data_IF_902789780147
#
_entry.id   IF_902789780147
#
_cell.length_a   1.000
_cell.length_b   1.000
_cell.length_c   1.000
_cell.angle_alpha   90.00
_cell.angle_beta   90.00
_cell.angle_gamma   90.00
#
_symmetry.space_group_name_H-M   'P 1'
#
loop_
_entity.id
_entity.type
_entity.pdbx_description
1 polymer ?
#
# COMPACT_ATOMS: atom_id res chain seq x y z
N UNK A 1 0.10 34.75 -7.86
CA UNK A 1 -0.80 33.43 -8.18
C UNK A 1 0.07 32.21 -7.85
N UNK A 2 0.01 31.39 -6.61
CA UNK A 2 0.53 30.34 -6.25
C UNK A 2 -0.29 29.12 -6.57
N UNK A 3 0.45 28.70 -7.61
CA UNK A 3 -0.81 27.43 -7.57
C UNK A 3 0.07 25.99 -7.03
N UNK A 4 -0.29 26.06 -5.03
CA UNK A 4 -0.15 24.41 -4.93
C UNK A 4 -0.61 23.88 -5.52
N UNK A 5 0.18 22.64 -6.43
CA UNK A 5 -0.40 21.62 -6.32
C UNK A 5 0.04 20.32 -5.37
N UNK A 6 -0.84 19.82 -4.70
CA UNK A 6 -0.70 18.88 -3.80
C UNK A 6 -0.65 17.36 -4.09
N UNK A 7 0.59 16.73 -4.50
CA UNK A 7 0.66 15.58 -4.87
C UNK A 7 1.42 14.67 -3.22
N UNK A 8 0.63 14.15 -2.61
CA UNK A 8 1.37 13.20 -1.85
C UNK A 8 0.49 12.41 -1.61
N UNK A 9 0.31 11.06 -2.46
CA UNK A 9 0.39 9.80 -3.29
C UNK A 9 1.21 8.63 -2.24
N UNK A 10 1.27 8.98 -1.18
CA UNK A 10 2.67 8.83 -0.20
C UNK A 10 2.53 7.33 0.35
N UNK A 11 2.67 6.07 -0.33
CA UNK A 11 2.73 5.01 -0.10
C UNK A 11 3.23 4.73 1.45
N UNK A 12 2.62 3.67 2.57
CA UNK A 12 3.46 3.65 3.59
C UNK A 12 3.56 1.94 3.61
N UNK A 13 4.71 1.80 3.75
CA UNK A 13 4.74 0.14 3.66
C UNK A 13 5.05 0.04 5.22
N UNK A 14 4.61 -1.29 5.64
CA UNK A 14 3.84 -1.53 7.03
C UNK A 14 5.29 -2.94 6.69
N UNK A 15 6.62 -3.17 6.87
CA UNK A 15 7.25 -4.31 6.86
C UNK A 15 7.42 -4.61 8.05
N UNK A 16 7.08 -6.49 8.31
CA UNK A 16 6.91 -6.92 9.44
C UNK A 16 6.90 -8.77 8.39
N UNK A 17 7.12 -9.55 9.81
CA UNK A 17 7.62 -10.73 9.85
C UNK A 17 6.17 -11.43 9.57
N UNK A 18 6.04 -12.84 9.10
CA UNK A 18 5.41 -13.75 9.47
C UNK A 18 4.84 -13.60 10.58
N UNK A 19 3.28 -13.40 11.05
CA UNK A 19 2.83 -13.79 12.21
C UNK A 19 2.87 -13.30 13.60
N UNK A 20 3.95 -11.74 13.22
CA UNK A 20 4.05 -10.74 14.09
C UNK A 20 2.59 -9.87 14.24
N UNK A 21 1.86 -10.19 14.09
CA UNK A 21 0.11 -9.46 14.10
C UNK A 21 0.12 -8.18 13.23
N UNK A 22 0.41 -7.69 12.19
CA UNK A 22 -0.20 -7.27 11.01
C UNK A 22 -1.53 -7.19 10.72
N UNK A 23 -2.15 -8.18 10.66
CA UNK A 23 -3.81 -8.21 10.50
C UNK A 23 -4.22 -7.30 11.74
N UNK A 24 -3.43 -7.50 13.31
CA UNK A 24 -4.18 -6.68 14.01
C UNK A 24 -3.43 -5.15 14.14
N UNK A 25 -2.72 -5.13 13.57
CA UNK A 25 -2.02 -3.28 13.30
C UNK A 25 -2.87 -3.14 12.08
N UNK A 26 -3.28 -3.95 11.03
CA UNK A 26 -4.25 -3.34 9.91
C UNK A 26 -5.66 -2.78 10.44
N UNK A 27 -6.38 -3.97 11.48
CA UNK A 27 -7.27 -3.77 12.36
C UNK A 27 -7.46 -2.73 12.86
N UNK A 28 -6.20 -2.20 13.64
CA UNK A 28 -5.93 -1.15 14.90
C UNK A 28 -6.35 0.15 14.01
N UNK A 29 -5.48 0.50 12.66
CA UNK A 29 -5.05 1.53 11.63
C UNK A 29 -6.69 1.73 11.32
N UNK A 30 -7.29 0.70 10.81
CA UNK A 30 -8.37 0.85 10.09
C UNK A 30 -9.61 1.38 10.37
N UNK A 31 -9.44 1.22 12.09
CA UNK A 31 -10.20 1.34 12.91
C UNK A 31 -9.93 3.22 13.59
N UNK A 32 -8.86 3.76 13.64
CA UNK A 32 -8.15 5.01 14.57
C UNK A 32 -8.73 5.72 13.13
N UNK A 33 -8.31 5.29 11.80
CA UNK A 33 -8.97 6.37 10.85
C UNK A 33 -10.15 6.43 10.23
N UNK A 34 -11.26 5.19 10.49
CA UNK A 34 -12.15 5.33 9.87
C UNK A 34 -13.61 4.94 10.77
N UNK A 35 -13.57 4.54 11.88
CA UNK A 35 -14.48 4.51 12.83
C UNK A 35 -14.78 6.06 13.65
N UNK A 36 -15.84 5.81 13.76
CA UNK A 36 -16.15 7.47 14.67
C UNK A 36 -16.44 7.15 15.78
N UNK A 37 -16.48 5.89 16.62
CA UNK A 37 -16.53 5.69 17.78
C UNK A 37 -15.03 3.92 18.41
N UNK A 38 -14.25 4.52 17.49
CA UNK A 38 -13.06 3.75 17.80
C UNK A 38 -12.98 1.84 18.31
N UNK A 39 -14.59 1.43 17.21
CA UNK A 39 -14.48 -0.03 17.71
C UNK A 39 -14.26 -0.19 15.81
N UNK A 40 -13.74 -1.90 16.18
CA UNK A 40 -12.93 -2.19 14.89
C UNK A 40 -14.44 -2.99 14.18
N UNK A 41 -13.76 -2.69 12.99
CA UNK A 41 -15.22 -3.59 11.77
C UNK A 41 -15.05 -3.95 10.73
N UNK A 42 -15.03 -4.99 10.38
CA UNK A 42 -14.83 -5.36 9.11
C UNK A 42 -14.90 -4.52 7.88
N UNK A 43 -16.17 -3.57 7.82
CA UNK A 43 -16.29 -3.03 7.09
C UNK A 43 -15.00 -1.98 6.82
N UNK A 44 -14.18 -1.35 7.64
CA UNK A 44 -13.46 -0.24 7.43
C UNK A 44 -12.23 -0.59 6.48
N UNK A 45 -12.00 -1.99 6.85
CA UNK A 45 -10.98 -2.73 5.79
C UNK A 45 -10.95 -2.47 4.42
N UNK A 46 -12.22 -2.10 4.22
CA UNK A 46 -12.63 -1.66 2.26
C UNK A 46 -12.12 -0.26 2.32
N UNK A 47 -11.85 0.45 3.12
CA UNK A 47 -11.31 1.86 2.36
C UNK A 47 -9.95 2.13 2.54
N UNK A 48 -9.29 0.47 3.13
CA UNK A 48 -7.66 0.58 2.73
C UNK A 48 -7.88 -0.14 1.32
N UNK A 49 -7.55 0.64 -0.14
CA UNK A 49 -6.99 -0.17 -0.52
C UNK A 49 -6.49 -1.11 -0.52
N UNK A 50 -6.69 -2.51 -1.32
CA UNK A 50 -5.72 -3.94 -1.28
C UNK A 50 -4.69 -3.63 -2.24
N UNK A 51 -3.89 -2.97 -2.82
CA UNK A 51 -2.61 -3.81 -3.83
C UNK A 51 -3.09 -4.67 -4.59
N UNK A 52 -3.76 -4.14 -5.58
CA UNK A 52 -4.44 -5.06 -6.86
C UNK A 52 -3.86 -5.00 -7.89
N UNK A 53 -3.22 -6.26 -8.57
CA UNK A 53 -2.86 -6.44 -10.12
C UNK A 53 -3.62 -5.97 -11.00
N UNK A 54 -5.00 -5.85 -11.29
CA UNK A 54 -5.87 -5.29 -12.14
C UNK A 54 -6.09 -3.60 -11.85
N UNK A 55 -5.65 -2.73 -11.13
CA UNK A 55 -5.49 -1.74 -10.76
C UNK A 55 -4.20 -1.33 -11.36
N UNK A 56 -3.35 -2.37 -11.51
CA UNK A 56 -2.03 -1.61 -11.63
C UNK A 56 -1.83 -1.59 -13.74
N UNK A 57 -3.01 -2.21 -14.38
CA UNK A 57 -2.83 -2.03 -15.34
C UNK A 57 -2.94 -0.51 -16.00
N UNK A 58 -2.51 0.41 -15.38
CA UNK A 58 -2.44 1.83 -16.17
C UNK A 58 -1.18 1.77 -16.79
N UNK A 59 -1.34 1.92 -18.17
CA UNK A 59 -0.21 2.03 -18.88
C UNK A 59 1.24 1.84 -18.39
N UNK A 60 1.59 0.38 -18.36
CA UNK A 60 3.26 0.15 -18.38
C UNK A 60 3.94 1.34 -19.25
N UNK A 61 5.07 1.78 -18.89
CA UNK A 61 5.70 2.13 -19.98
C UNK A 61 6.64 1.50 -20.49
N UNK A 62 7.04 1.64 -21.87
CA UNK A 62 7.87 1.02 -22.65
C UNK A 62 9.26 0.25 -22.42
N UNK A 63 9.48 1.07 -20.73
CA UNK A 63 10.70 0.47 -20.61
C UNK A 63 11.02 -0.38 -19.43
N UNK A 64 9.99 -1.56 -19.77
CA UNK A 64 10.16 -3.04 -19.20
C UNK A 64 11.94 -3.64 -18.69
N UNK A 65 12.68 -3.20 -19.11
CA UNK A 65 14.16 -3.40 -19.49
C UNK A 65 14.44 -3.11 -17.46
N UNK A 66 14.02 -1.59 -16.97
CA UNK A 66 14.04 -1.30 -15.76
C UNK A 66 13.50 -2.49 -14.20
N UNK A 67 12.22 -2.52 -14.96
CA UNK A 67 11.55 -3.40 -13.92
C UNK A 67 12.50 -5.09 -13.87
N UNK A 68 12.50 -5.39 -15.03
CA UNK A 68 13.40 -6.84 -15.09
C UNK A 68 14.78 -6.46 -14.69
N UNK A 69 15.53 -5.70 -14.72
CA UNK A 69 16.77 -5.24 -14.00
C UNK A 69 16.65 -5.50 -12.36
N UNK A 70 15.45 -4.67 -11.87
CA UNK A 70 15.49 -4.59 -10.50
C UNK A 70 14.78 -6.40 -9.41
N UNK A 71 13.91 -6.53 -10.46
CA UNK A 71 13.55 -7.79 -9.84
C UNK A 71 14.66 -9.08 -10.12
N UNK A 72 15.67 -8.99 -11.05
CA UNK A 72 16.15 -10.07 -10.74
C UNK A 72 17.61 -9.70 -10.15
N UNK A 73 17.98 -8.79 -9.79
CA UNK A 73 18.53 -8.04 -8.82
C UNK A 73 17.90 -8.12 -6.74
N UNK A 74 16.79 -7.98 -7.21
CA UNK A 74 16.36 -8.71 -5.96
C UNK A 74 16.24 -10.17 -5.39
N UNK A 75 16.23 -10.96 -5.71
CA UNK A 75 16.03 -12.38 -5.46
C UNK A 75 17.36 -12.39 -5.02
N UNK A 76 18.60 -12.06 -5.51
CA UNK A 76 20.17 -12.03 -4.80
C UNK A 76 20.35 -11.70 -3.16
N UNK A 77 19.32 -10.51 -3.08
CA UNK A 77 19.26 -9.77 -2.22
C UNK A 77 18.41 -10.23 -1.24
N UNK A 78 17.66 -11.18 -0.90
CA UNK A 78 16.69 -11.83 0.14
C UNK A 78 17.53 -12.80 0.77
#
# INVERSE_FOLDING_TARGET
>A
MFRIVYIISMIIWIASYPKSGNTWIRSLLSSYLFSDDGKFSFKLLKNIEQFSSKNLSLKLPENLNYQVRISKSWIPSQ
#
